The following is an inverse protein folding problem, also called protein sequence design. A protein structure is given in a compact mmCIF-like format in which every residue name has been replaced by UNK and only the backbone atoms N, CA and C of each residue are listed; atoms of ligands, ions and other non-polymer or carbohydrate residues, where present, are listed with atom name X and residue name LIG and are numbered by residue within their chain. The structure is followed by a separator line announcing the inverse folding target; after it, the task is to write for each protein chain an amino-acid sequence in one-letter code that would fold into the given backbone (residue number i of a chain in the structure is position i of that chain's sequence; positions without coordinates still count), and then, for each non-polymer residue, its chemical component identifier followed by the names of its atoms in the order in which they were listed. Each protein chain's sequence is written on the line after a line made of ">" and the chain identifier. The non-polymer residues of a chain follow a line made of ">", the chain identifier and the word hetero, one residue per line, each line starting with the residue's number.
data_IF_138061003448
#
_entry.id   IF_138061003448
#
_cell.length_a   1.000
_cell.length_b   1.000
_cell.length_c   1.000
_cell.angle_alpha   90.00
_cell.angle_beta   90.00
_cell.angle_gamma   90.00
#
_symmetry.space_group_name_H-M   'P 1'
#
loop_
_entity.id
_entity.type
_entity.pdbx_description
1 polymer ?
#
# COMPACT_ATOMS: atom_id res chain seq x y z
N UNK A 1 38.81 -38.16 -79.47
CA UNK A 1 37.96 -39.59 -79.87
C UNK A 1 36.79 -39.37 -78.75
N UNK A 2 35.31 -39.15 -79.40
CA UNK A 2 34.01 -39.21 -78.18
C UNK A 2 33.99 -40.68 -77.87
N UNK A 3 33.57 -40.73 -76.93
CA UNK A 3 31.68 -40.85 -77.11
C UNK A 3 30.72 -40.31 -76.35
N UNK A 4 29.44 -40.03 -76.67
CA UNK A 4 28.26 -39.52 -76.21
C UNK A 4 27.44 -40.90 -75.56
N UNK A 5 26.23 -40.55 -74.73
CA UNK A 5 25.84 -41.41 -74.33
C UNK A 5 24.36 -40.51 -73.89
N UNK A 6 23.25 -40.53 -74.55
CA UNK A 6 22.13 -39.70 -74.41
C UNK A 6 21.15 -40.42 -73.30
N UNK A 7 20.44 -39.34 -72.34
CA UNK A 7 18.84 -40.38 -72.02
C UNK A 7 17.78 -39.44 -72.09
N UNK A 8 16.75 -40.05 -72.82
CA UNK A 8 15.59 -39.57 -73.28
C UNK A 8 14.49 -39.04 -72.45
N UNK A 9 13.66 -38.18 -72.69
CA UNK A 9 12.48 -37.73 -72.08
C UNK A 9 11.12 -38.59 -72.11
N UNK A 10 10.84 -39.32 -71.93
CA UNK A 10 9.49 -39.66 -71.72
C UNK A 10 8.36 -39.66 -70.98
N UNK A 11 7.06 -38.35 -70.76
CA UNK A 11 5.96 -37.96 -70.56
C UNK A 11 5.34 -39.10 -70.68
N UNK A 12 4.09 -39.40 -69.69
CA UNK A 12 3.09 -40.12 -70.18
C UNK A 12 1.95 -38.90 -68.54
N UNK A 13 1.16 -38.38 -69.80
CA UNK A 13 0.10 -37.62 -69.05
C UNK A 13 -1.15 -38.91 -68.81
N UNK A 14 -1.59 -38.92 -67.65
CA UNK A 14 -2.59 -39.47 -67.72
C UNK A 14 -3.31 -38.73 -66.27
N UNK A 15 -4.73 -38.40 -66.80
CA UNK A 15 -5.88 -37.27 -65.82
C UNK A 15 -6.55 -37.84 -64.70
N UNK A 16 -7.12 -36.80 -64.10
CA UNK A 16 -8.27 -36.85 -63.72
C UNK A 16 -8.75 -37.70 -62.32
N UNK A 17 -8.99 -37.22 -61.19
CA UNK A 17 -10.15 -37.49 -60.17
C UNK A 17 -10.24 -38.62 -59.02
N UNK A 18 -9.95 -37.86 -57.99
CA UNK A 18 -10.29 -38.56 -56.84
C UNK A 18 -9.44 -39.18 -55.83
N UNK A 19 -8.30 -38.54 -54.92
CA UNK A 19 -7.99 -39.22 -54.33
C UNK A 19 -7.16 -38.50 -53.07
N UNK A 20 -6.83 -37.20 -53.68
CA UNK A 20 -6.43 -36.51 -52.69
C UNK A 20 -6.94 -34.59 -52.12
N UNK A 21 -7.74 -34.80 -51.63
CA UNK A 21 -8.60 -33.74 -50.94
C UNK A 21 -8.40 -34.29 -49.45
N UNK A 22 -8.07 -35.33 -49.20
CA UNK A 22 -8.50 -35.72 -47.81
C UNK A 22 -7.87 -35.52 -46.37
N UNK A 23 -6.58 -35.09 -46.73
CA UNK A 23 -5.43 -34.71 -45.87
C UNK A 23 -4.71 -33.88 -45.33
N UNK A 24 -4.69 -32.82 -46.23
CA UNK A 24 -4.69 -31.57 -45.49
C UNK A 24 -5.07 -30.23 -45.37
N UNK A 25 -6.15 -30.81 -44.34
CA UNK A 25 -6.85 -29.42 -43.96
C UNK A 25 -7.23 -29.97 -42.38
N UNK A 26 -6.50 -30.01 -41.47
CA UNK A 26 -6.84 -30.80 -40.49
C UNK A 26 -5.52 -30.52 -39.06
N UNK A 27 -4.78 -29.80 -39.56
CA UNK A 27 -3.70 -29.76 -38.82
C UNK A 27 -2.52 -28.54 -38.94
N UNK A 28 -3.31 -27.65 -39.41
CA UNK A 28 -3.31 -26.04 -38.92
C UNK A 28 -4.26 -24.83 -38.35
N UNK A 29 -4.79 -25.55 -37.52
CA UNK A 29 -6.01 -24.45 -37.13
C UNK A 29 -5.89 -24.56 -35.62
N UNK A 30 -4.61 -24.94 -34.52
CA UNK A 30 -4.70 -24.81 -33.14
C UNK A 30 -3.96 -24.15 -32.32
N UNK A 31 -3.21 -23.28 -33.22
CA UNK A 31 -1.52 -22.70 -32.85
C UNK A 31 -1.39 -20.79 -32.89
N UNK A 32 -2.68 -20.48 -33.29
CA UNK A 32 -2.69 -19.26 -33.85
C UNK A 32 -3.37 -17.97 -32.45
N UNK A 33 -4.25 -18.99 -31.52
CA UNK A 33 -5.52 -18.07 -30.53
C UNK A 33 -4.45 -17.89 -29.02
N UNK A 34 -3.30 -18.45 -28.88
CA UNK A 34 -2.61 -17.87 -27.97
C UNK A 34 -2.10 -17.04 -27.74
N UNK A 35 -1.74 -16.02 -28.35
CA UNK A 35 -0.90 -14.60 -28.53
C UNK A 35 -1.50 -13.57 -28.68
N UNK A 36 -2.98 -13.65 -28.81
CA UNK A 36 -3.53 -11.99 -28.82
C UNK A 36 -4.49 -11.64 -27.68
N UNK A 37 -4.29 -10.91 -26.39
CA UNK A 37 -5.17 -10.75 -25.55
C UNK A 37 -6.80 -10.84 -26.14
N UNK A 38 -7.37 -10.96 -25.10
CA UNK A 38 -8.43 -11.18 -25.23
C UNK A 38 -9.63 -9.91 -25.53
N UNK A 39 -9.16 -9.30 -24.83
CA UNK A 39 -9.76 -7.78 -24.55
C UNK A 39 -8.75 -6.91 -25.21
N UNK A 40 -9.49 -5.82 -25.75
CA UNK A 40 -8.48 -4.66 -26.02
C UNK A 40 -8.72 -3.68 -25.58
N UNK A 41 -7.99 -3.19 -24.79
CA UNK A 41 -8.20 -1.29 -23.64
C UNK A 41 -8.73 -0.65 -24.94
N UNK A 42 -9.76 0.46 -25.38
CA UNK A 42 -10.18 1.74 -26.10
C UNK A 42 -10.57 2.25 -25.36
N UNK A 43 -10.74 3.81 -25.74
CA UNK A 43 -11.36 4.51 -24.86
C UNK A 43 -11.88 5.64 -25.88
N UNK A 44 -13.44 5.95 -25.55
CA UNK A 44 -14.31 6.70 -26.05
C UNK A 44 -13.65 8.15 -26.38
N UNK A 45 -14.33 8.85 -27.36
CA UNK A 45 -14.28 10.43 -27.17
C UNK A 45 -14.07 11.30 -26.22
N UNK A 46 -14.59 10.67 -24.84
CA UNK A 46 -14.13 11.34 -23.55
C UNK A 46 -12.91 11.07 -23.06
N UNK A 47 -12.16 10.24 -23.71
CA UNK A 47 -10.83 9.75 -22.88
C UNK A 47 -11.38 8.38 -21.84
N UNK A 48 -12.81 8.03 -21.97
CA UNK A 48 -12.93 7.18 -20.93
C UNK A 48 -12.98 5.60 -21.51
N UNK A 49 -12.20 4.26 -20.49
CA UNK A 49 -12.13 3.03 -21.30
C UNK A 49 -14.18 3.00 -21.13
N UNK A 50 -13.45 2.30 -22.52
CA UNK A 50 -14.73 1.75 -23.33
C UNK A 50 -15.08 0.17 -22.87
N UNK A 51 -15.19 -0.32 -21.64
CA UNK A 51 -15.64 -1.59 -20.82
C UNK A 51 -16.71 -1.58 -20.61
N UNK A 52 -17.69 -2.37 -20.96
CA UNK A 52 -19.16 -3.03 -20.50
C UNK A 52 -18.82 -3.50 -18.64
N UNK A 53 -18.32 -3.66 -18.11
CA UNK A 53 -18.18 -3.92 -16.82
C UNK A 53 -17.50 -2.90 -15.87
N UNK A 54 -17.02 -1.73 -16.62
CA UNK A 54 -16.58 -0.78 -15.86
C UNK A 54 -18.25 0.04 -16.23
N UNK A 55 -18.90 0.44 -14.46
CA UNK A 55 -19.62 1.65 -14.78
C UNK A 55 -19.36 2.76 -14.02
N UNK A 56 -19.54 3.93 -14.83
CA UNK A 56 -18.33 5.10 -13.91
C UNK A 56 -19.80 5.63 -13.19
N UNK A 57 -19.02 6.06 -12.58
CA UNK A 57 -20.13 7.04 -11.55
C UNK A 57 -19.66 8.37 -11.62
N UNK A 58 -20.67 9.43 -11.78
CA UNK A 58 -20.72 11.16 -12.04
C UNK A 58 -21.04 11.60 -10.57
N UNK A 59 -20.24 12.69 -10.61
CA UNK A 59 -20.77 14.08 -9.86
C UNK A 59 -21.54 14.69 -10.27
N UNK A 60 -22.74 15.83 -9.31
CA UNK A 60 -23.68 16.62 -9.94
C UNK A 60 -22.73 17.92 -11.08
N UNK A 61 -21.47 17.92 -10.74
CA UNK A 61 -21.13 18.90 -11.86
C UNK A 61 -20.51 17.98 -12.82
N UNK A 62 -20.61 16.82 -13.50
CA UNK A 62 -20.45 15.66 -14.37
C UNK A 62 -18.86 15.25 -14.28
N UNK A 63 -17.83 15.87 -13.19
CA UNK A 63 -16.66 15.00 -13.01
C UNK A 63 -17.14 13.29 -12.49
N UNK A 64 -16.05 12.43 -12.63
CA UNK A 64 -16.19 11.42 -12.38
C UNK A 64 -15.53 11.27 -10.81
N UNK A 65 -16.73 10.58 -10.31
CA UNK A 65 -16.77 10.56 -8.59
C UNK A 65 -15.26 8.96 -8.65
N UNK A 66 -14.42 9.23 -8.49
CA UNK A 66 -12.88 8.44 -8.37
C UNK A 66 -13.16 8.06 -6.77
N UNK A 67 -13.84 8.41 -5.84
CA UNK A 67 -13.52 7.95 -4.96
C UNK A 67 -14.95 6.61 -4.42
N UNK A 68 -16.00 6.98 -5.14
CA UNK A 68 -16.96 6.02 -5.61
C UNK A 68 -16.79 4.59 -6.36
N UNK A 69 -15.79 4.88 -7.52
CA UNK A 69 -15.40 3.96 -8.12
C UNK A 69 -13.86 3.25 -7.61
N UNK A 70 -13.91 3.73 -6.31
CA UNK A 70 -12.72 1.94 -5.55
C UNK A 70 -13.78 1.10 -5.14
N UNK A 71 -13.11 0.07 -5.96
CA UNK A 71 -14.09 -1.14 -5.36
C UNK A 71 -14.14 -1.34 -3.73
N UNK A 72 -15.15 -2.42 -2.88
CA UNK A 72 -15.54 -2.30 -1.83
C UNK A 72 -13.91 -3.00 -1.12
N UNK A 73 -13.33 -3.89 -2.14
CA UNK A 73 -12.67 -4.83 -1.54
C UNK A 73 -11.34 -4.34 -1.23
N UNK A 74 -10.97 -3.43 -1.79
CA UNK A 74 -9.80 -2.35 -1.67
C UNK A 74 -9.91 -1.00 -0.28
N UNK A 75 -11.09 -1.36 -0.15
CA UNK A 75 -11.32 -0.03 1.00
C UNK A 75 -10.95 -1.17 2.60
N UNK A 76 -10.31 -0.36 3.48
CA UNK A 76 -10.41 -1.21 4.71
C UNK A 76 -10.89 -0.05 6.01
N UNK A 77 -11.21 -0.62 7.03
CA UNK A 77 -11.24 -0.08 8.09
C UNK A 77 -9.95 0.87 8.67
N UNK A 78 -10.12 2.28 9.68
CA UNK A 78 -9.28 2.96 9.71
C UNK A 78 -8.55 2.65 11.26
N UNK A 79 -8.06 1.31 11.60
CA UNK A 79 -8.05 1.14 13.30
C UNK A 79 -7.26 1.77 14.15
N UNK A 80 -7.15 2.81 13.05
CA UNK A 80 -6.68 4.20 14.46
C UNK A 80 -7.54 4.98 14.78
N UNK A 81 -8.99 4.96 13.92
CA UNK A 81 -9.68 6.00 14.47
C UNK A 81 -11.45 5.02 14.40
N UNK A 82 -11.33 3.76 14.13
CA UNK A 82 -12.68 3.08 14.66
C UNK A 82 -12.54 1.67 14.83
N UNK A 83 -13.50 1.46 15.74
CA UNK A 83 -13.63 -0.47 15.63
C UNK A 83 -14.63 -0.94 15.02
N UNK A 84 -15.73 -0.57 14.35
CA UNK A 84 -16.17 -0.87 13.45
C UNK A 84 -15.41 -1.37 12.33
N UNK A 85 -15.57 -2.68 11.50
CA UNK A 85 -15.59 -3.55 10.73
C UNK A 85 -15.58 -3.66 9.32
N UNK A 86 -17.40 -3.32 9.49
CA UNK A 86 -18.43 -2.99 8.23
C UNK A 86 -17.77 -1.65 7.26
N UNK A 87 -17.06 -1.75 6.21
CA UNK A 87 -16.76 -0.71 5.53
C UNK A 87 -18.18 -0.14 4.93
N UNK A 88 -19.05 -0.42 5.07
CA UNK A 88 -20.62 0.31 4.64
C UNK A 88 -20.92 0.80 5.27
N UNK A 89 -20.76 1.42 6.68
CA UNK A 89 -21.01 1.51 7.50
C UNK A 89 -20.37 2.95 7.83
N UNK A 90 -18.75 3.40 7.39
CA UNK A 90 -17.87 4.19 8.04
C UNK A 90 -17.88 5.37 6.63
N UNK A 91 -17.32 6.02 7.17
CA UNK A 91 -17.21 7.44 6.65
C UNK A 91 -15.88 7.13 6.32
N UNK A 92 -15.71 8.45 5.03
CA UNK A 92 -14.84 8.45 4.18
C UNK A 92 -13.31 8.92 5.37
N UNK A 93 -13.02 9.49 6.34
CA UNK A 93 -12.46 9.87 7.17
C UNK A 93 -11.81 8.54 7.90
N UNK A 94 -12.70 7.40 8.73
CA UNK A 94 -12.25 5.91 9.10
C UNK A 94 -11.97 5.09 8.20
N UNK A 95 -12.00 5.59 6.78
CA UNK A 95 -11.62 4.40 5.39
C UNK A 95 -10.17 4.87 5.65
N UNK A 96 -9.72 3.46 4.91
CA UNK A 96 -8.44 3.61 4.39
C UNK A 96 -8.27 2.78 2.66
N UNK A 97 -7.69 3.48 1.51
CA UNK A 97 -7.22 2.75 0.26
C UNK A 97 -6.96 1.93 0.52
N UNK A 98 -6.54 0.18 -0.42
CA UNK A 98 -5.41 -0.59 -0.48
C UNK A 98 -4.73 -0.18 -1.44
N UNK A 99 -3.17 -0.28 -1.34
CA UNK A 99 -2.64 0.58 -3.15
C UNK A 99 -3.10 -0.02 -4.30
N UNK A 100 -3.54 -1.83 -4.21
CA UNK A 100 -4.40 -2.24 -5.15
C UNK A 100 -5.14 -1.17 -5.95
N UNK A 101 -6.58 -0.81 -4.78
CA UNK A 101 -7.27 -0.10 -5.82
C UNK A 101 -6.73 1.33 -6.36
N UNK A 102 -6.09 2.01 -5.81
CA UNK A 102 -4.83 3.51 -6.47
C UNK A 102 -4.37 2.90 -7.47
N UNK A 103 -3.86 1.69 -7.81
CA UNK A 103 -3.40 1.20 -8.65
C UNK A 103 -4.36 0.99 -10.22
N UNK A 104 -5.71 0.33 -9.57
CA UNK A 104 -7.11 0.53 -10.40
C UNK A 104 -7.26 1.40 -10.93
N UNK A 105 -7.32 2.50 -9.96
CA UNK A 105 -8.01 3.64 -10.72
C UNK A 105 -7.11 4.95 -11.23
N UNK A 106 -5.72 4.25 -11.28
CA UNK A 106 -4.55 4.77 -11.41
C UNK A 106 -4.81 4.30 -13.52
N UNK A 107 -4.93 3.08 -14.11
CA UNK A 107 -4.97 2.29 -14.83
C UNK A 107 -6.32 2.72 -15.42
N UNK A 108 -7.31 2.86 -15.24
CA UNK A 108 -8.74 3.41 -15.26
C UNK A 108 -8.82 4.90 -16.26
N UNK A 109 -8.28 5.58 -15.53
CA UNK A 109 -7.86 7.14 -15.39
C UNK A 109 -7.26 6.54 -16.87
N UNK A 110 -5.58 6.20 -16.38
CA UNK A 110 -4.77 6.26 -18.00
C UNK A 110 -3.86 7.13 -17.90
N UNK A 111 -2.24 6.77 -18.29
CA UNK A 111 -1.35 7.61 -18.44
C UNK A 111 -0.55 6.77 -19.33
N UNK A 112 0.51 7.91 -19.92
CA UNK A 112 1.60 7.30 -20.69
C UNK A 112 2.64 7.15 -20.34
N UNK A 113 3.08 7.85 -18.78
CA UNK A 113 4.01 7.66 -18.04
C UNK A 113 4.10 7.45 -16.57
N UNK A 114 4.96 6.32 -16.16
CA UNK A 114 4.89 6.98 -14.42
C UNK A 114 6.70 7.29 -14.32
N UNK A 115 7.14 8.22 -13.71
CA UNK A 115 8.27 8.81 -13.46
C UNK A 115 8.97 8.28 -12.13
N UNK A 116 10.05 7.91 -11.50
CA UNK A 116 10.30 8.37 -10.00
C UNK A 116 11.73 8.75 -10.54
N UNK A 117 12.38 9.83 -9.17
CA UNK A 117 13.28 10.64 -9.37
C UNK A 117 13.39 10.22 -7.37
N UNK A 118 14.46 9.39 -7.78
CA UNK A 118 15.69 9.30 -5.57
C UNK A 118 15.93 10.56 -5.47
N UNK A 119 15.55 11.28 -4.49
CA UNK A 119 15.41 12.65 -3.90
C UNK A 119 16.62 12.92 -2.87
N UNK A 120 16.51 11.70 -2.32
CA UNK A 120 17.57 11.42 -1.36
C UNK A 120 17.29 9.67 -0.74
N UNK A 121 18.73 9.36 -0.22
CA UNK A 121 18.75 7.97 0.50
C UNK A 121 20.11 8.09 1.09
N UNK A 122 19.76 7.08 2.24
CA UNK A 122 20.40 6.77 3.28
C UNK A 122 20.43 5.61 3.81
N UNK A 123 20.88 4.90 4.89
CA UNK A 123 20.65 3.99 5.37
C UNK A 123 18.81 3.94 6.44
N UNK A 124 18.76 5.23 6.75
CA UNK A 124 17.34 4.93 7.93
C UNK A 124 16.42 6.06 7.18
N UNK A 125 16.93 6.41 5.63
CA UNK A 125 15.75 7.29 5.28
C UNK A 125 15.51 7.20 3.84
N UNK A 126 14.83 7.29 2.96
CA UNK A 126 14.32 7.54 1.79
C UNK A 126 14.08 8.28 1.20
N UNK A 127 13.97 9.25 0.57
CA UNK A 127 13.17 10.25 -0.34
C UNK A 127 12.68 9.88 -2.06
N UNK A 128 11.49 9.91 -2.41
CA UNK A 128 11.47 10.05 -3.77
C UNK A 128 10.29 10.95 -4.25
N UNK A 129 10.19 11.46 -5.24
CA UNK A 129 8.89 11.92 -5.92
C UNK A 129 8.60 10.90 -7.21
N UNK A 130 7.23 11.21 -6.94
CA UNK A 130 6.54 10.27 -8.53
C UNK A 130 5.95 10.99 -9.21
N UNK A 131 6.32 11.53 -10.51
CA UNK A 131 5.89 12.10 -11.59
C UNK A 131 4.57 10.90 -12.30
N UNK A 132 3.68 11.71 -12.90
CA UNK A 132 2.59 11.00 -13.35
C UNK A 132 2.33 12.22 -14.94
N UNK A 133 2.10 11.34 -16.49
CA UNK A 133 1.76 11.71 -17.23
C UNK A 133 0.31 11.41 -17.94
N UNK A 134 -0.95 11.95 -17.28
CA UNK A 134 -2.04 11.64 -17.78
C UNK A 134 -2.18 11.47 -19.22
N UNK A 135 -3.25 10.62 -19.23
CA UNK A 135 -4.05 10.76 -20.47
C UNK A 135 -5.15 11.60 -20.87
N UNK A 136 -5.23 12.53 -22.09
CA UNK A 136 -6.44 13.74 -22.19
C UNK A 136 -7.34 12.81 -22.02
N UNK A 137 -8.29 13.78 -21.06
CA UNK A 137 -9.98 13.37 -21.05
C UNK A 137 -11.04 14.88 -20.83
N UNK A 138 -12.20 14.24 -21.21
CA UNK A 138 -12.99 15.28 -20.94
C UNK A 138 -13.10 16.25 -19.56
N UNK A 139 -12.43 15.70 -18.55
CA UNK A 139 -12.31 16.52 -17.44
C UNK A 139 -10.90 17.34 -17.50
N UNK A 140 -10.24 17.33 -18.29
CA UNK A 140 -9.05 17.86 -18.23
C UNK A 140 -8.93 18.62 -19.68
N UNK A 141 -10.24 19.08 -20.31
CA UNK A 141 -10.86 19.57 -21.68
C UNK A 141 -9.63 19.39 -22.60
N UNK A 142 -9.85 17.81 -22.63
CA UNK A 142 -9.16 17.27 -23.75
C UNK A 142 -7.41 17.28 -23.78
N UNK A 143 -6.68 17.72 -22.88
CA UNK A 143 -5.23 18.16 -22.79
C UNK A 143 -4.46 16.73 -21.79
N UNK A 144 -3.68 16.58 -22.28
CA UNK A 144 -2.39 15.96 -21.03
C UNK A 144 -2.29 16.73 -20.29
N UNK A 145 -1.90 15.83 -19.24
CA UNK A 145 -1.71 16.84 -17.49
C UNK A 145 -0.79 15.73 -17.44
N UNK A 146 0.51 16.82 -16.56
CA UNK A 146 1.62 16.03 -15.62
C UNK A 146 1.58 16.06 -14.23
N UNK A 147 1.31 15.05 -13.52
CA UNK A 147 1.69 15.77 -12.09
C UNK A 147 2.17 14.78 -11.13
N UNK A 148 2.61 15.21 -10.21
CA UNK A 148 4.31 14.89 -9.28
C UNK A 148 3.66 15.05 -7.75
N UNK A 149 4.02 14.10 -6.90
CA UNK A 149 3.98 14.01 -5.65
C UNK A 149 5.34 13.61 -5.05
N UNK A 150 5.78 13.84 -3.87
CA UNK A 150 6.72 13.84 -3.33
C UNK A 150 6.54 12.86 -2.11
N UNK A 151 7.05 11.52 -1.44
CA UNK A 151 7.11 10.97 -0.75
C UNK A 151 8.50 10.59 -0.03
N UNK A 152 8.86 10.00 1.62
CA UNK A 152 9.50 9.53 2.18
C UNK A 152 9.11 8.47 3.50
N UNK A 153 10.31 7.51 3.42
CA UNK A 153 10.01 6.89 4.09
C UNK A 153 11.39 6.79 5.56
N UNK A 154 11.12 6.84 6.94
CA UNK A 154 12.47 6.70 7.76
C UNK A 154 11.86 5.45 8.57
N UNK A 155 12.56 4.81 9.33
CA UNK A 155 12.99 4.37 10.14
C UNK A 155 11.71 4.44 10.97
N UNK A 156 11.62 5.90 11.67
CA UNK A 156 10.76 5.80 12.60
C UNK A 156 8.86 6.28 11.69
N UNK A 157 8.69 6.84 10.55
CA UNK A 157 7.54 7.08 9.82
C UNK A 157 6.94 5.27 9.11
N UNK A 158 7.76 4.64 9.44
CA UNK A 158 7.57 3.34 8.77
C UNK A 158 7.06 1.46 9.49
N UNK A 159 6.09 1.09 9.42
CA UNK A 159 5.63 -0.03 10.06
C UNK A 159 6.36 -0.87 9.99
N UNK A 160 6.73 -1.32 11.34
CA UNK A 160 7.27 -2.80 11.51
C UNK A 160 8.20 -3.35 10.17
N UNK A 161 8.35 -4.16 10.10
CA UNK A 161 9.31 -5.11 8.89
C UNK A 161 9.45 -4.26 7.44
N UNK A 162 8.48 -3.39 6.93
CA UNK A 162 8.75 -2.43 6.38
C UNK A 162 9.72 -1.49 6.27
N UNK A 163 10.23 -1.23 7.64
CA UNK A 163 11.46 -0.76 7.79
C UNK A 163 12.71 -0.67 7.16
N UNK A 164 12.29 -1.96 6.54
CA UNK A 164 13.66 -2.76 5.73
C UNK A 164 13.97 -2.47 4.79
N UNK A 165 12.56 -2.11 4.25
CA UNK A 165 12.13 -1.82 2.43
C UNK A 165 12.19 -0.09 2.65
N UNK A 166 12.38 0.67 3.07
CA UNK A 166 12.25 2.18 2.75
C UNK A 166 12.16 2.66 1.31
N UNK A 167 12.96 2.35 0.84
CA UNK A 167 12.71 2.68 -1.17
C UNK A 167 11.36 2.17 -1.39
N UNK A 168 11.09 0.86 -1.87
CA UNK A 168 9.94 0.59 -1.85
C UNK A 168 8.77 1.23 -1.27
N UNK A 169 8.89 1.69 0.17
CA UNK A 169 7.90 2.55 0.64
C UNK A 169 7.35 3.77 0.23
N UNK A 170 8.40 4.55 0.36
CA UNK A 170 8.58 6.03 -0.18
C UNK A 170 7.91 6.01 -1.13
N UNK A 171 8.13 5.53 -2.52
CA UNK A 171 7.70 4.61 -3.86
C UNK A 171 5.91 4.71 -3.91
N UNK A 172 5.76 3.32 -3.08
CA UNK A 172 4.11 3.34 -2.89
C UNK A 172 3.61 4.59 -2.72
N UNK A 173 4.38 5.21 -1.57
CA UNK A 173 3.64 6.84 -0.93
C UNK A 173 3.65 7.68 -1.92
N UNK A 174 4.70 8.10 -2.31
CA UNK A 174 4.81 8.57 -3.61
C UNK A 174 3.85 8.57 -5.09
N UNK A 175 3.75 7.42 -4.83
CA UNK A 175 3.05 6.82 -6.20
C UNK A 175 1.31 7.53 -5.54
N UNK A 176 1.06 6.45 -4.69
CA UNK A 176 -0.38 6.53 -3.88
C UNK A 176 -0.67 8.36 -3.85
N UNK A 177 -0.05 9.09 -3.36
CA UNK A 177 -0.43 10.46 -3.29
C UNK A 177 -0.59 11.27 -4.94
N UNK A 178 0.24 10.74 -5.62
CA UNK A 178 -0.01 11.29 -6.65
C UNK A 178 -0.93 10.96 -7.69
N UNK A 179 -1.23 9.90 -7.55
CA UNK A 179 -2.65 9.24 -8.08
C UNK A 179 -3.91 10.14 -6.91
N UNK A 180 -4.18 10.00 -6.11
CA UNK A 180 -5.08 10.19 -4.68
C UNK A 180 -5.18 11.80 -5.03
N UNK A 181 -4.36 12.31 -5.34
CA UNK A 181 -4.02 14.00 -5.20
C UNK A 181 -4.50 14.51 -6.44
N UNK A 182 -4.25 13.74 -7.32
CA UNK A 182 -4.78 14.13 -9.02
C UNK A 182 -6.27 13.88 -8.96
N UNK A 183 -6.60 12.43 -8.74
CA UNK A 183 -8.06 12.27 -8.65
C UNK A 183 -9.09 12.88 -7.43
N UNK A 184 -8.43 13.53 -6.89
CA UNK A 184 -9.39 14.12 -5.70
C UNK A 184 -9.95 13.63 -4.39
N UNK A 185 -9.52 12.44 -4.50
CA UNK A 185 -9.39 11.64 -3.30
C UNK A 185 -9.20 11.75 -2.07
N UNK A 186 -10.14 12.01 -0.83
CA UNK A 186 -9.61 12.30 0.28
C UNK A 186 -9.45 11.53 1.37
N UNK A 187 -9.83 10.17 1.19
CA UNK A 187 -9.26 8.87 1.57
C UNK A 187 -7.96 8.48 1.84
N UNK A 188 -7.21 8.99 2.96
CA UNK A 188 -5.36 8.14 3.28
C UNK A 188 -5.40 7.02 2.11
N UNK A 189 -4.23 6.70 1.94
CA UNK A 189 -4.24 5.33 1.58
C UNK A 189 -3.17 4.51 2.63
N UNK A 190 -3.99 3.28 3.00
CA UNK A 190 -2.65 2.16 3.74
C UNK A 190 -1.42 2.60 3.63
N UNK A 191 -0.55 2.99 2.88
CA UNK A 191 0.57 2.99 2.38
C UNK A 191 1.11 4.43 3.03
N UNK A 192 0.46 5.50 3.22
CA UNK A 192 0.49 6.64 3.41
C UNK A 192 0.57 6.79 5.44
N UNK A 193 0.02 5.45 5.54
CA UNK A 193 0.19 5.82 7.59
C UNK A 193 1.69 5.03 7.67
N UNK A 194 2.19 5.92 8.61
CA UNK A 194 3.11 5.45 9.23
C UNK A 194 2.87 4.76 10.29
N UNK A 195 4.01 4.21 11.34
CA UNK A 195 4.14 3.53 12.87
C UNK A 195 4.09 5.31 13.72
N UNK A 196 3.50 6.70 13.11
CA UNK A 196 3.22 7.83 13.87
C UNK A 196 2.19 7.56 14.67
N UNK A 197 2.40 7.43 16.09
CA UNK A 197 2.21 7.67 17.07
C UNK A 197 2.20 8.59 17.51
N UNK A 198 1.51 10.09 16.84
CA UNK A 198 0.87 11.32 17.33
C UNK A 198 2.14 11.59 18.30
N UNK A 199 2.80 11.69 18.56
CA UNK A 199 3.70 12.47 19.95
C UNK A 199 2.86 12.86 20.47
N UNK A 200 2.12 12.60 21.27
CA UNK A 200 2.00 13.40 22.83
C UNK A 200 3.27 13.87 23.19
N UNK A 201 3.34 15.05 23.32
CA UNK A 201 4.38 15.73 23.88
C UNK A 201 4.92 15.32 25.33
N UNK A 202 4.28 14.53 25.96
CA UNK A 202 4.12 13.53 27.24
C UNK A 202 5.02 12.07 27.05
N UNK A 203 5.83 11.75 26.32
CA UNK A 203 7.06 10.61 26.98
C UNK A 203 8.06 10.48 25.90
N UNK A 204 8.75 10.84 26.58
CA UNK A 204 10.25 10.46 26.65
C UNK A 204 10.68 9.28 26.59
N UNK A 205 11.44 8.49 26.03
CA UNK A 205 12.33 7.13 25.73
C UNK A 205 11.00 5.79 25.75
N UNK A 206 11.97 5.22 24.49
CA UNK A 206 12.21 3.79 24.43
C UNK A 206 12.85 3.12 25.57
N UNK A 207 11.98 2.67 26.63
CA UNK A 207 12.45 1.15 27.04
C UNK A 207 11.49 -0.06 26.84
N UNK A 208 11.82 -0.85 26.11
CA UNK A 208 11.70 -2.50 26.51
C UNK A 208 10.15 -2.32 27.01
N UNK A 209 9.29 -3.22 26.49
CA UNK A 209 7.98 -3.48 27.52
C UNK A 209 7.99 -4.65 28.57
N UNK A 210 9.51 -5.48 28.74
CA UNK A 210 9.61 -5.89 29.45
C UNK A 210 11.05 -5.33 30.49
N UNK A 211 10.83 -3.92 30.63
CA UNK A 211 11.76 -3.82 31.78
C UNK A 211 10.61 -3.28 32.96
N UNK A 212 11.74 -3.99 34.50
CA UNK A 212 10.69 -4.03 35.63
C UNK A 212 9.81 -2.55 35.93
N UNK A 213 10.53 -1.04 35.00
CA UNK A 213 9.90 -0.42 35.30
C UNK A 213 9.13 0.11 34.39
N UNK A 214 8.58 -0.38 33.16
CA UNK A 214 7.41 -0.22 32.45
C UNK A 214 6.12 -1.06 32.92
N UNK A 215 6.75 -2.22 33.48
CA UNK A 215 5.66 -2.57 34.37
C UNK A 215 5.24 -2.11 35.31
N UNK A 216 6.63 -1.35 36.10
CA UNK A 216 5.44 -0.44 37.74
C UNK A 216 5.07 0.16 36.73
N UNK A 217 5.26 1.23 36.04
CA UNK A 217 4.26 2.59 35.45
C UNK A 217 3.22 2.24 34.85
N UNK A 218 2.90 0.79 34.73
CA UNK A 218 1.70 0.01 33.87
C UNK A 218 0.41 0.04 35.43
N UNK A 219 1.68 -0.73 36.41
CA UNK A 219 0.22 -0.92 37.48
C UNK A 219 0.08 0.18 38.40
N UNK A 220 0.72 1.20 37.93
CA UNK A 220 0.42 2.24 38.81
C UNK A 220 -0.63 2.97 37.93
N UNK A 221 -0.60 3.22 36.60
CA UNK A 221 -1.53 3.54 36.09
C UNK A 221 -2.96 2.60 36.30
N UNK A 222 -2.67 1.52 35.69
CA UNK A 222 -4.27 0.69 36.05
C UNK A 222 -4.97 0.85 37.79
N UNK A 223 -4.19 1.48 38.77
CA UNK A 223 -3.87 1.07 39.79
C UNK A 223 -4.74 3.03 40.29
N UNK A 224 -4.39 3.83 39.49
CA UNK A 224 -4.68 5.55 39.63
C UNK A 224 -3.35 5.68 40.89
N UNK A 225 -2.40 5.38 40.98
CA UNK A 225 -1.54 5.34 41.74
C UNK A 225 -0.54 6.40 40.95
N UNK A 226 -0.22 8.04 41.71
CA UNK A 226 0.92 9.04 41.42
C UNK A 226 2.33 8.11 41.64
N UNK A 227 3.32 8.77 41.28
CA UNK A 227 4.65 8.51 41.46
C UNK A 227 5.10 9.35 43.23
N UNK A 228 4.27 11.02 43.12
CA UNK A 228 4.25 11.81 44.69
C UNK A 228 3.82 10.54 45.73
N UNK A 229 2.73 9.90 45.48
CA UNK A 229 1.82 9.23 46.66
C UNK A 229 2.96 8.06 46.83
N UNK A 230 3.75 7.49 45.45
CA UNK A 230 4.48 6.03 45.99
C UNK A 230 5.76 6.57 46.81
N UNK A 231 6.30 7.48 46.54
CA UNK A 231 7.19 8.42 47.14
C UNK A 231 7.00 8.91 48.32
N UNK A 232 6.02 8.98 48.65
CA UNK A 232 5.50 9.15 50.10
C UNK A 232 5.10 8.30 50.88
N UNK A 233 5.05 7.28 50.31
CA UNK A 233 4.75 5.59 50.79
C UNK A 233 5.73 5.29 51.31
N UNK A 234 7.00 5.24 50.10
CA UNK A 234 8.62 4.75 50.56
C UNK A 234 9.36 5.80 51.31
N UNK A 235 9.09 7.40 51.56
CA UNK A 235 9.75 8.20 52.64
C UNK A 235 9.60 7.54 54.33
N UNK A 236 7.48 6.99 54.30
CA UNK A 236 6.68 6.94 55.43
C UNK A 236 7.30 5.34 55.70
N UNK A 237 7.84 4.30 55.12
CA UNK A 237 8.44 2.97 55.16
C UNK A 237 9.93 3.00 55.38
N UNK A 238 10.58 4.20 55.51
CA UNK A 238 11.88 4.29 55.95
C UNK A 238 13.00 3.44 54.93
N UNK A 239 12.90 3.31 53.37
CA UNK A 239 13.48 2.80 52.16
C UNK A 239 14.66 3.60 52.45
N UNK A 240 15.92 2.98 52.28
CA UNK A 240 16.93 3.59 51.89
C UNK A 240 16.69 4.77 50.86
N UNK A 241 17.55 5.58 51.08
CA UNK A 241 17.68 6.72 50.10
C UNK A 241 16.31 7.24 49.50
N UNK A 242 15.47 6.79 49.89
CA UNK A 242 13.76 7.20 49.40
C UNK A 242 13.85 8.79 48.76
N UNK A 243 14.18 10.00 50.03
CA UNK A 243 14.10 10.99 49.94
C UNK A 243 15.06 11.53 48.33
N UNK A 244 16.02 10.99 47.65
CA UNK A 244 16.47 11.22 46.47
C UNK A 244 16.35 10.64 45.26
N UNK A 245 15.23 9.79 45.34
CA UNK A 245 14.13 8.83 44.44
C UNK A 245 13.57 9.96 43.65
N UNK A 246 13.93 10.60 42.49
CA UNK A 246 13.67 11.70 41.62
C UNK A 246 12.79 11.05 40.41
N UNK A 247 12.92 9.57 40.45
CA UNK A 247 12.11 8.65 38.98
C UNK A 247 12.14 7.19 39.45
N UNK A 248 11.28 6.73 38.58
CA UNK A 248 11.28 4.91 38.67
C UNK A 248 12.34 4.81 38.49
N UNK A 249 13.14 5.14 37.82
CA UNK A 249 14.63 5.00 37.43
C UNK A 249 15.32 4.69 38.17
N UNK A 250 15.42 5.39 39.73
CA UNK A 250 16.08 5.58 40.60
C UNK A 250 15.41 4.27 41.70
N UNK A 251 14.46 3.66 41.24
CA UNK A 251 14.47 2.73 42.10
C UNK A 251 14.67 1.05 41.97
N UNK A 252 15.25 0.61 42.51
CA UNK A 252 16.05 -0.31 42.74
C UNK A 252 14.76 -1.58 42.06
N UNK A 253 15.52 -2.77 40.98
CA UNK A 253 14.72 -3.64 40.29
C UNK A 253 14.01 -4.30 41.42
N UNK A 254 14.68 -5.07 42.64
CA UNK A 254 14.26 -5.75 43.59
C UNK A 254 12.81 -5.00 44.32
N UNK A 255 13.44 -4.02 44.81
CA UNK A 255 11.75 -3.19 44.88
C UNK A 255 10.63 -2.92 44.36
N UNK A 256 10.84 -2.60 42.68
CA UNK A 256 10.24 -2.47 41.64
C UNK A 256 9.02 -4.08 41.75
N UNK A 257 10.05 -5.07 41.86
CA UNK A 257 8.77 -6.26 41.67
C UNK A 257 8.05 -6.58 43.19
N UNK A 258 8.46 -6.12 43.95
CA UNK A 258 7.67 -6.00 45.30
C UNK A 258 6.85 -4.86 45.14
N UNK A 259 6.97 -3.46 44.54
CA UNK A 259 5.95 -3.03 44.52
C UNK A 259 4.69 -3.30 43.75
N UNK A 260 5.37 -4.30 42.57
CA UNK A 260 4.09 -4.34 41.66
C UNK A 260 3.35 -5.26 42.51
N UNK A 261 4.25 -6.54 43.00
CA UNK A 261 2.82 -7.76 43.95
C UNK A 261 2.30 -7.06 44.85
N UNK A 262 2.85 -5.94 45.80
CA UNK A 262 1.69 -4.96 46.40
C UNK A 262 0.50 -4.62 45.93
N UNK A 263 0.97 -3.73 45.19
CA UNK A 263 0.13 -2.86 44.02
C UNK A 263 -1.65 -4.04 43.35
N UNK A 264 -0.67 -5.43 42.83
CA UNK A 264 -1.81 -5.92 42.57
C UNK A 264 -2.62 -6.63 43.78
N UNK A 265 -2.02 -6.73 44.77
CA UNK A 265 -2.97 -7.59 46.03
C UNK A 265 -4.14 -6.53 46.65
N UNK A 266 -3.82 -5.54 46.50
CA UNK A 266 -4.68 -4.13 46.58
C UNK A 266 -6.07 -4.94 45.62
N UNK A 267 -7.14 -5.59 46.26
CA UNK A 267 -8.21 -5.17 45.84
C UNK A 267 -8.87 -3.77 45.87
N UNK A 268 -9.98 -3.39 45.22
CA UNK A 268 -10.47 -2.13 44.74
C UNK A 268 -11.38 -2.15 45.45
#
# INVERSE_FOLDING_TARGET
>A
MSPKIKSEENTISIGSSELFEGVTAIQQEQITNKVIPPNLITRNQYGLVEDTNLNYIFNDDGTINWRKMVKVEHLVPNRQKTQETDVSKLQDKDLLILLGGIKELAQIRGYTSVEYKVVAASESYFATSCRITWLPNYETGGREVVFESLADATINNTKSFARFFLAAIAENRAFVRCVRNFLKINIVSQEELGDAKLIDDSSSINENPTSPQALLEKVMKDKGVNFESLKKRLIKEKFENAENINSISDISKVKIFELIDRLKKVKD
#
